data_IF_245839027883
#
_entry.id   IF_245839027883
#
_cell.length_a   1.000
_cell.length_b   1.000
_cell.length_c   1.000
_cell.angle_alpha   90.00
_cell.angle_beta   90.00
_cell.angle_gamma   90.00
#
_symmetry.space_group_name_H-M   'P 1'
#
loop_
_entity.id
_entity.type
_entity.pdbx_description
1 polymer ?
#
# COMPACT_ATOMS: atom_id res chain seq x y z
N UNK A 1 12.08 -9.80 -0.93
CA UNK A 1 11.16 -9.40 -2.10
C UNK A 1 11.30 -8.50 -2.89
N UNK A 2 12.23 -7.04 -2.33
CA UNK A 2 12.94 -5.97 -2.91
C UNK A 2 13.68 -6.63 -3.97
N UNK A 3 14.79 -7.52 -4.02
CA UNK A 3 15.59 -8.41 -5.05
C UNK A 3 14.47 -8.73 -6.20
N UNK A 4 13.18 -9.10 -6.22
CA UNK A 4 11.82 -9.04 -7.38
C UNK A 4 11.85 -7.91 -7.52
N UNK A 5 11.44 -7.24 -7.22
CA UNK A 5 10.94 -5.85 -7.60
C UNK A 5 11.99 -5.42 -8.51
N UNK A 6 13.44 -5.01 -8.28
CA UNK A 6 14.25 -4.74 -9.00
C UNK A 6 14.51 -5.79 -10.11
N UNK A 7 14.52 -7.06 -9.91
CA UNK A 7 14.52 -7.52 -11.27
C UNK A 7 13.61 -7.63 -12.31
N UNK A 8 12.10 -7.07 -12.08
CA UNK A 8 10.88 -6.69 -12.50
C UNK A 8 11.00 -5.17 -13.41
N UNK A 9 11.60 -4.62 -12.83
CA UNK A 9 12.23 -3.39 -13.35
C UNK A 9 12.92 -3.16 -14.03
N UNK A 10 14.56 -4.29 -13.98
CA UNK A 10 15.46 -4.46 -15.18
C UNK A 10 14.77 -5.23 -16.48
N UNK A 11 14.35 -6.34 -15.81
CA UNK A 11 13.37 -7.09 -16.76
C UNK A 11 12.66 -6.45 -17.77
N UNK A 12 11.86 -5.20 -17.34
CA UNK A 12 10.70 -4.53 -18.22
C UNK A 12 11.50 -3.71 -18.67
N UNK A 13 12.79 -2.68 -18.42
CA UNK A 13 13.05 -2.21 -19.46
C UNK A 13 14.33 -2.66 -20.48
N UNK A 14 14.49 -4.15 -20.64
CA UNK A 14 14.80 -4.91 -21.36
C UNK A 14 14.11 -4.97 -22.43
N UNK A 15 12.40 -4.99 -21.93
CA UNK A 15 11.42 -5.21 -22.98
C UNK A 15 10.99 -3.69 -23.46
N UNK A 16 11.54 -2.93 -23.12
CA UNK A 16 11.08 -1.44 -23.25
C UNK A 16 9.60 -1.48 -22.17
N UNK A 17 9.50 -1.54 -21.88
CA UNK A 17 8.23 -1.67 -20.82
C UNK A 17 8.15 -0.34 -19.85
N UNK A 18 8.60 0.98 -20.67
CA UNK A 18 9.36 1.77 -20.13
C UNK A 18 8.01 2.46 -18.72
N UNK A 19 6.71 2.13 -19.13
CA UNK A 19 5.91 2.63 -18.18
C UNK A 19 5.51 2.01 -16.60
N UNK A 20 5.57 0.34 -17.12
CA UNK A 20 5.70 -0.54 -16.16
C UNK A 20 6.66 -0.30 -15.21
N UNK A 21 8.28 -0.10 -15.65
CA UNK A 21 9.27 0.09 -15.03
C UNK A 21 9.06 1.57 -14.25
N UNK A 22 9.09 2.42 -15.16
CA UNK A 22 9.00 3.76 -14.21
C UNK A 22 8.18 3.55 -13.06
N UNK A 23 6.99 3.41 -13.46
CA UNK A 23 5.88 3.06 -12.26
C UNK A 23 6.67 2.33 -10.84
N UNK A 24 6.94 1.25 -11.02
CA UNK A 24 7.51 0.20 -9.83
C UNK A 24 8.95 0.79 -9.74
N UNK A 25 9.63 1.48 -10.21
CA UNK A 25 10.46 2.42 -9.75
C UNK A 25 10.60 3.62 -8.35
N UNK A 26 9.53 4.04 -9.30
CA UNK A 26 8.76 5.41 -8.13
C UNK A 26 8.09 5.05 -7.25
N UNK A 27 7.93 3.28 -6.93
CA UNK A 27 7.34 3.12 -5.43
C UNK A 27 8.52 2.70 -4.69
N UNK A 28 9.93 2.40 -5.34
CA UNK A 28 10.51 1.36 -3.85
C UNK A 28 11.06 2.65 -3.16
N UNK A 29 11.24 4.04 -3.47
CA UNK A 29 11.15 4.91 -2.64
C UNK A 29 10.25 5.18 -0.97
N UNK A 30 9.18 4.72 -1.36
CA UNK A 30 8.06 4.32 -0.52
C UNK A 30 8.42 3.81 0.62
N UNK A 31 8.80 2.29 0.15
CA UNK A 31 9.34 1.13 0.62
C UNK A 31 10.16 1.59 1.95
N UNK A 32 11.39 2.25 1.11
CA UNK A 32 12.67 2.41 1.90
C UNK A 32 12.44 3.86 2.75
N UNK A 33 11.72 4.72 2.70
CA UNK A 33 11.51 5.27 3.39
C UNK A 33 10.70 5.16 4.26
N UNK A 34 9.90 3.98 4.26
CA UNK A 34 8.46 3.54 5.23
C UNK A 34 9.38 3.05 6.32
N UNK A 35 10.76 2.16 6.16
CA UNK A 35 11.73 1.28 7.06
C UNK A 35 12.26 2.34 7.71
N UNK A 36 13.26 3.19 6.48
CA UNK A 36 14.22 4.35 7.49
C UNK A 36 13.54 5.30 8.03
N UNK A 37 11.98 6.13 7.77
CA UNK A 37 11.49 6.70 8.86
C UNK A 37 9.87 6.67 8.93
N UNK A 38 9.73 5.33 9.97
CA UNK A 38 8.54 4.81 10.12
C UNK A 38 7.60 6.01 10.59
N UNK A 39 7.93 6.17 11.29
CA UNK A 39 7.46 7.73 12.26
C UNK A 39 7.23 9.64 11.00
N UNK A 40 7.80 9.43 10.43
CA UNK A 40 7.18 10.06 8.87
C UNK A 40 5.83 10.01 8.32
N UNK A 41 5.12 11.55 7.81
CA UNK A 41 4.27 11.81 7.07
C UNK A 41 4.84 10.40 5.28
N UNK A 42 3.74 10.32 4.06
CA UNK A 42 4.41 9.52 3.46
C UNK A 42 5.41 10.55 2.45
N UNK A 43 4.55 11.39 2.82
CA UNK A 43 5.63 12.47 1.56
C UNK A 43 6.92 12.53 2.26
N UNK A 44 7.13 12.70 3.59
CA UNK A 44 8.15 13.57 4.60
C UNK A 44 9.20 12.37 4.05
N UNK A 45 9.03 11.16 4.42
CA UNK A 45 9.94 9.89 4.37
C UNK A 45 10.34 9.82 3.14
N UNK A 46 9.53 9.89 1.90
CA UNK A 46 10.12 9.14 0.47
C UNK A 46 11.12 10.78 0.19
N UNK A 47 10.75 12.07 0.41
CA UNK A 47 11.59 13.17 -0.31
C UNK A 47 12.87 13.09 1.06
N UNK A 48 12.76 12.76 2.49
CA UNK A 48 14.03 12.40 2.85
C UNK A 48 14.74 11.54 2.64
N UNK A 49 13.98 10.36 1.93
CA UNK A 49 14.79 9.07 1.56
C UNK A 49 15.62 9.10 -0.19
N UNK A 50 15.33 9.90 -0.78
CA UNK A 50 15.34 10.50 -2.07
C UNK A 50 16.57 11.62 -1.60
N UNK A 51 16.60 12.41 -1.22
CA UNK A 51 17.61 13.52 -0.33
C UNK A 51 19.07 12.60 0.22
N UNK A 52 18.50 11.72 0.99
CA UNK A 52 19.55 10.94 1.60
C UNK A 52 20.07 9.76 0.36
N UNK A 53 19.56 9.08 -0.11
CA UNK A 53 20.36 8.03 -0.59
C UNK A 53 19.82 8.72 -2.27
N UNK A 54 19.38 8.78 -2.77
CA UNK A 54 19.36 9.06 -4.21
C UNK A 54 19.68 10.16 -5.13
N UNK A 55 19.73 11.79 -4.29
CA UNK A 55 19.73 12.87 -5.17
C UNK A 55 21.58 12.73 -5.15
N UNK A 56 22.41 12.23 -3.74
CA UNK A 56 23.81 12.28 -3.57
C UNK A 56 24.10 11.55 -4.83
N UNK A 57 23.63 10.22 -4.97
CA UNK A 57 23.81 9.29 -6.41
C UNK A 57 23.43 9.90 -8.00
N UNK A 58 22.67 10.42 -7.77
CA UNK A 58 22.57 11.16 -9.18
C UNK A 58 23.63 12.14 -9.34
N UNK A 59 23.54 13.20 -8.54
CA UNK A 59 24.21 14.58 -9.24
C UNK A 59 25.94 14.47 -8.12
N UNK A 60 26.37 13.61 -7.12
CA UNK A 60 27.20 14.25 -6.31
C UNK A 60 27.11 15.29 -5.72
N UNK A 61 28.10 15.39 -4.87
CA UNK A 61 27.97 16.49 -3.52
C UNK A 61 28.02 18.08 -4.26
N UNK A 62 27.44 18.71 -5.39
CA UNK A 62 27.03 19.49 -6.38
C UNK A 62 25.58 19.79 -6.07
N UNK A 63 25.16 20.63 -5.47
CA UNK A 63 24.01 21.06 -4.85
C UNK A 63 23.37 21.65 -6.06
N UNK A 64 23.26 21.28 -7.07
CA UNK A 64 21.96 21.22 -8.71
C UNK A 64 21.30 20.76 -9.29
N UNK A 65 21.28 19.23 -8.69
CA UNK A 65 20.39 18.45 -9.40
C UNK A 65 18.79 18.48 -8.87
N UNK A 66 18.41 17.78 -9.62
CA UNK A 66 16.72 17.62 -8.85
C UNK A 66 16.72 17.13 -7.10
N UNK A 67 16.18 17.75 -6.33
CA UNK A 67 15.60 17.32 -4.58
C UNK A 67 14.83 16.41 -4.63
N UNK A 68 15.28 15.53 -3.83
CA UNK A 68 13.73 14.60 -3.25
C UNK A 68 12.26 15.11 -4.08
N UNK A 69 11.70 16.53 -3.32
CA UNK A 69 10.53 16.97 -3.49
C UNK A 69 10.40 16.93 -4.85
N UNK A 70 11.42 17.65 -6.24
CA UNK A 70 11.15 16.77 -7.25
C UNK A 70 10.78 15.57 -8.00
N UNK A 71 11.51 14.68 -7.51
CA UNK A 71 11.19 13.18 -7.69
C UNK A 71 9.66 12.64 -6.79
N UNK A 72 9.51 13.36 -5.63
CA UNK A 72 8.26 12.65 -5.33
C UNK A 72 7.27 13.97 -6.39
N UNK A 73 7.19 14.94 -6.43
CA UNK A 73 6.13 15.49 -7.25
C UNK A 73 6.15 14.54 -8.61
N UNK A 74 7.16 14.33 -9.06
CA UNK A 74 7.37 12.90 -10.26
C UNK A 74 6.36 11.97 -10.03
N UNK A 75 6.58 11.14 -9.07
CA UNK A 75 6.06 9.91 -8.79
C UNK A 75 4.49 10.39 -8.38
N UNK A 76 4.02 11.76 -7.95
CA UNK A 76 2.31 11.83 -7.86
C UNK A 76 1.62 12.41 -9.00
N UNK A 77 2.59 13.25 -9.77
CA UNK A 77 1.83 13.33 -10.83
C UNK A 77 1.78 11.93 -11.71
N UNK A 78 2.53 11.11 -12.42
CA UNK A 78 2.97 9.94 -12.99
C UNK A 78 2.20 8.81 -12.53
N UNK A 79 1.74 8.78 -10.91
CA UNK A 79 1.01 7.45 -10.50
C UNK A 79 -0.31 7.88 -10.62
N UNK A 80 -0.67 9.25 -9.77
CA UNK A 80 -2.10 9.62 -9.40
C UNK A 80 -2.66 10.39 -10.07
N UNK A 81 -2.78 11.22 -10.54
CA UNK A 81 -3.16 12.51 -10.91
C UNK A 81 -3.10 12.87 -12.64
N UNK A 82 -2.42 12.20 -13.12
CA UNK A 82 -2.13 12.32 -14.60
C UNK A 82 -2.20 13.79 -15.44
N UNK A 83 -1.56 14.60 -14.36
CA UNK A 83 -1.71 16.11 -14.90
C UNK A 83 -1.23 17.21 -13.28
N UNK A 84 -0.45 17.96 -13.71
CA UNK A 84 -0.22 19.13 -12.62
C UNK A 84 -1.41 19.48 -11.94
N UNK A 85 -2.26 19.51 -11.40
CA UNK A 85 -2.73 20.30 -10.57
C UNK A 85 -1.89 21.04 -9.23
N UNK A 86 -0.86 22.03 -9.86
CA UNK A 86 -0.19 22.34 -8.79
C UNK A 86 -0.64 23.41 -7.84
N UNK A 87 -1.53 23.10 -7.02
CA UNK A 87 -2.00 24.23 -6.01
C UNK A 87 -0.86 24.56 -5.75
N UNK A 88 -0.80 25.47 -6.45
CA UNK A 88 0.62 26.88 -6.11
C UNK A 88 0.47 26.94 -4.52
N UNK A 89 -0.35 26.49 -3.67
CA UNK A 89 0.01 26.64 -2.22
C UNK A 89 0.94 25.61 -1.27
N UNK A 90 1.27 24.20 -2.29
CA UNK A 90 1.64 23.06 -1.80
C UNK A 90 3.05 22.88 -1.64
N UNK A 91 3.88 23.46 -2.81
CA UNK A 91 5.25 23.72 -3.01
C UNK A 91 5.97 24.21 -1.99
N UNK A 92 6.78 23.71 -1.41
CA UNK A 92 7.22 24.21 -0.50
C UNK A 92 8.81 25.17 -0.68
N UNK A 93 9.19 24.74 -1.94
CA UNK A 93 10.27 26.05 -2.11
C UNK A 93 9.71 26.11 -3.76
N UNK A 94 9.44 27.69 -4.10
CA UNK A 94 9.05 28.21 -5.31
C UNK A 94 9.95 27.88 -6.21
N UNK A 95 11.62 27.74 -6.26
CA UNK A 95 12.13 26.78 -7.30
C UNK A 95 11.76 25.45 -8.06
N UNK A 96 11.18 25.08 -6.69
CA UNK A 96 10.95 23.26 -7.16
C UNK A 96 9.38 23.36 -8.05
N UNK A 97 9.30 24.52 -8.43
CA UNK A 97 7.85 24.38 -9.15
C UNK A 97 8.08 24.39 -10.47
N UNK A 98 7.49 23.14 -11.05
CA UNK A 98 7.40 22.16 -12.33
C UNK A 98 6.45 22.25 -12.88
N UNK A 99 6.40 23.18 -14.10
CA UNK A 99 4.98 22.81 -15.12
C UNK A 99 4.47 21.73 -15.65
N UNK A 100 5.76 20.78 -16.36
CA UNK A 100 5.78 20.09 -16.85
C UNK A 100 7.22 18.88 -16.78
N UNK A 101 6.46 17.63 -16.47
CA UNK A 101 7.76 16.10 -16.69
C UNK A 101 7.65 16.37 -17.88
N UNK A 102 8.49 15.71 -18.90
CA UNK A 102 9.66 14.94 -20.19
C UNK A 102 10.17 14.09 -20.04
N UNK A 103 9.17 13.13 -19.89
CA UNK A 103 10.38 11.47 -19.82
C UNK A 103 11.13 11.43 -21.30
N UNK A 104 12.07 11.03 -20.80
CA UNK A 104 12.47 10.20 -22.16
C UNK A 104 13.43 9.01 -22.15
N UNK A 105 13.02 8.54 -22.53
CA UNK A 105 13.09 6.60 -22.75
C UNK A 105 14.11 6.54 -23.90
N UNK A 106 14.41 5.36 -23.43
CA UNK A 106 15.60 4.63 -24.50
C UNK A 106 17.09 4.55 -23.88
N UNK A 107 18.13 4.25 -24.59
CA UNK A 107 19.52 3.32 -24.12
C UNK A 107 20.27 4.67 -24.12
N UNK A 108 20.26 5.53 -23.36
CA UNK A 108 21.06 6.86 -22.62
C UNK A 108 21.52 6.39 -21.31
N UNK A 109 23.13 6.74 -21.08
CA UNK A 109 23.66 5.86 -20.07
C UNK A 109 23.93 6.84 -18.81
N UNK A 110 23.31 8.11 -19.09
CA UNK A 110 23.54 9.70 -18.57
C UNK A 110 22.01 10.16 -18.05
N UNK A 111 22.09 10.61 -16.60
CA UNK A 111 20.66 11.46 -16.77
C UNK A 111 20.94 12.70 -17.39
N UNK A 112 20.28 13.52 -18.27
CA UNK A 112 20.13 14.38 -18.68
C UNK A 112 19.22 15.04 -18.02
N UNK A 113 19.39 16.16 -16.82
CA UNK A 113 18.24 17.06 -16.63
C UNK A 113 18.91 18.57 -17.26
N UNK A 114 17.55 18.86 -17.90
CA UNK A 114 17.63 20.60 -18.33
C UNK A 114 16.47 21.06 -18.11
N UNK A 115 16.44 22.32 -17.05
CA UNK A 115 15.21 23.02 -16.71
C UNK A 115 14.88 24.06 -18.62
N UNK A 116 13.91 23.84 -18.88
CA UNK A 116 13.71 24.83 -19.92
C UNK A 116 12.50 26.05 -19.27
N UNK A 117 13.25 27.17 -19.45
CA UNK A 117 12.24 28.24 -19.40
C UNK A 117 11.41 29.04 -20.30
N UNK A 118 10.30 28.57 -20.30
CA UNK A 118 9.49 28.96 -21.67
C UNK A 118 8.66 30.23 -21.04
N UNK A 119 8.77 31.62 -21.92
CA UNK A 119 7.93 32.37 -21.82
C UNK A 119 6.46 32.31 -22.82
N UNK A 120 5.71 32.45 -22.29
CA UNK A 120 4.26 32.49 -22.81
C UNK A 120 4.18 33.91 -23.93
N UNK A 121 3.57 33.51 -24.86
CA UNK A 121 3.05 34.34 -25.98
C UNK A 121 2.95 35.78 -25.71
N UNK A 122 2.61 35.75 -24.10
CA UNK A 122 2.21 37.60 -23.58
C UNK A 122 3.82 38.02 -22.74
N UNK A 123 4.73 36.99 -22.55
CA UNK A 123 6.17 37.56 -22.18
C UNK A 123 5.89 37.35 -20.41
N UNK A 124 4.42 37.02 -19.89
CA UNK A 124 4.28 37.33 -18.54
C UNK A 124 4.36 36.09 -17.46
N UNK A 125 4.38 34.83 -18.53
CA UNK A 125 4.67 33.68 -17.36
C UNK A 125 5.74 32.77 -17.63
N UNK A 126 6.81 32.70 -17.02
CA UNK A 126 7.78 31.66 -16.82
C UNK A 126 7.60 30.31 -16.59
N UNK A 127 7.47 29.54 -17.71
CA UNK A 127 7.01 27.73 -17.52
C UNK A 127 8.24 26.90 -17.47
N UNK A 128 8.20 26.24 -16.11
CA UNK A 128 9.65 25.43 -16.24
C UNK A 128 9.19 23.90 -16.43
N UNK A 129 10.27 23.26 -17.30
CA UNK A 129 9.71 22.05 -17.89
C UNK A 129 11.18 21.71 -17.50
N UNK A 130 10.89 20.20 -17.03
CA UNK A 130 12.08 19.21 -16.23
C UNK A 130 12.23 18.04 -17.27
N UNK A 131 13.04 18.16 -18.23
CA UNK A 131 13.36 16.54 -18.73
C UNK A 131 14.55 15.67 -17.59
N UNK A 132 14.09 14.29 -18.06
CA UNK A 132 14.33 13.44 -17.35
C UNK A 132 14.52 12.08 -17.45
N UNK A 133 15.62 11.43 -17.76
CA UNK A 133 15.89 10.15 -18.99
C UNK A 133 15.41 9.17 -17.81
N UNK A 134 14.55 8.58 -17.98
CA UNK A 134 13.66 7.58 -17.67
C UNK A 134 14.04 6.13 -16.62
N UNK A 135 14.97 5.93 -18.00
CA UNK A 135 15.56 4.55 -18.04
C UNK A 135 16.95 4.83 -17.24
N UNK A 136 17.43 5.82 -16.88
CA UNK A 136 18.67 5.88 -15.77
C UNK A 136 18.40 5.98 -14.56
N UNK A 137 17.13 7.11 -14.30
CA UNK A 137 16.54 7.31 -12.86
C UNK A 137 15.78 5.87 -12.70
N UNK A 138 14.97 4.76 -13.10
CA UNK A 138 15.10 3.52 -12.91
C UNK A 138 15.73 2.78 -12.52
N UNK A 139 17.22 2.72 -12.76
CA UNK A 139 18.68 2.00 -12.74
C UNK A 139 19.16 2.48 -11.96
N UNK A 140 19.11 4.03 -11.47
CA UNK A 140 19.47 4.55 -10.12
C UNK A 140 18.75 4.46 -8.89
N UNK A 141 17.42 4.36 -9.39
CA UNK A 141 16.64 3.82 -7.86
C UNK A 141 17.17 2.30 -7.41
N UNK A 142 16.90 1.72 -8.53
CA UNK A 142 17.19 0.37 -8.44
C UNK A 142 18.61 -0.24 -7.65
N UNK A 143 19.44 0.67 -7.92
CA UNK A 143 21.13 0.14 -7.52
C UNK A 143 21.25 0.85 -5.78
N UNK A 144 20.06 2.10 -5.92
CA UNK A 144 20.27 2.85 -4.53
C UNK A 144 19.53 1.99 -3.47
N UNK A 145 18.54 1.25 -4.11
CA UNK A 145 17.50 0.75 -3.13
C UNK A 145 18.56 -0.90 -3.01
N UNK A 146 19.04 -1.64 -3.54
CA UNK A 146 19.38 -2.58 -3.65
C UNK A 146 20.62 -2.83 -2.61
N UNK A 147 21.49 -0.93 -2.55
CA UNK A 147 22.53 -0.89 -1.67
C UNK A 147 21.86 -0.57 -0.50
N UNK A 148 20.68 0.19 -0.28
CA UNK A 148 20.05 0.21 1.27
C UNK A 148 19.88 -1.47 1.61
N UNK A 149 19.19 -2.04 0.78
CA UNK A 149 18.48 -3.26 1.21
C UNK A 149 19.35 -4.06 1.92
N UNK A 150 20.89 -4.18 1.50
CA UNK A 150 21.48 -5.12 1.68
C UNK A 150 22.32 -4.82 2.94
N UNK A 151 22.40 -3.38 2.88
CA UNK A 151 22.86 -2.63 4.00
C UNK A 151 21.65 -2.99 5.24
N UNK A 152 20.51 -2.97 5.11
CA UNK A 152 19.72 -3.04 5.97
C UNK A 152 18.60 -3.90 6.46
N UNK A 153 18.68 -5.18 5.63
CA UNK A 153 18.02 -6.16 5.21
C UNK A 153 16.89 -6.71 6.21
N UNK A 154 17.70 -6.72 7.72
CA UNK A 154 16.70 -7.44 9.05
C UNK A 154 15.58 -6.13 9.43
N UNK A 155 16.18 -4.14 8.62
CA UNK A 155 14.55 -3.62 8.83
C UNK A 155 13.82 -3.72 8.05
N UNK A 156 14.21 -4.80 7.34
CA UNK A 156 12.35 -5.38 6.57
C UNK A 156 11.96 -6.44 6.60
N UNK A 157 10.37 -5.97 6.91
CA UNK A 157 9.31 -7.21 7.18
C UNK A 157 8.08 -7.03 5.72
N UNK A 158 8.08 -7.89 5.09
CA UNK A 158 7.10 -7.80 4.08
C UNK A 158 5.64 -9.03 4.46
N UNK A 159 4.87 -8.17 4.71
CA UNK A 159 3.44 -9.27 4.91
C UNK A 159 2.80 -9.85 3.80
N UNK A 160 3.52 -10.10 2.79
CA UNK A 160 2.84 -10.65 1.83
C UNK A 160 4.12 -11.37 1.06
N UNK A 161 4.01 -12.79 0.85
CA UNK A 161 5.19 -13.76 -0.23
C UNK A 161 4.57 -13.58 -2.03
N UNK A 162 5.24 -13.53 -2.70
CA UNK A 162 5.08 -13.60 -4.19
C UNK A 162 5.91 -14.95 -4.57
N UNK A 163 5.56 -15.90 -4.86
CA UNK A 163 5.82 -17.14 -5.08
C UNK A 163 4.65 -17.78 -6.70
N UNK A 164 5.85 -17.81 -7.43
CA UNK A 164 5.91 -17.93 -9.06
C UNK A 164 5.26 -19.16 -8.86
N UNK A 165 4.00 -19.68 -9.61
CA UNK A 165 3.26 -21.04 -10.02
C UNK A 165 3.99 -22.23 -10.36
N UNK A 166 4.84 -21.98 -11.42
CA UNK A 166 6.19 -22.56 -11.92
C UNK A 166 6.98 -23.27 -10.15
N UNK A 167 6.99 -22.98 -9.13
CA UNK A 167 7.49 -23.44 -8.23
C UNK A 167 6.57 -24.07 -7.32
N UNK A 168 5.01 -23.58 -7.24
CA UNK A 168 4.41 -24.51 -6.76
C UNK A 168 3.75 -25.85 -7.29
N UNK A 169 4.06 -25.17 -8.99
CA UNK A 169 3.52 -26.51 -10.08
C UNK A 169 4.32 -26.19 -11.04
N UNK A 170 5.55 -27.38 -10.53
CA UNK A 170 6.28 -27.56 -11.70
C UNK A 170 5.94 -27.98 -12.77
N UNK A 171 6.34 -27.51 -14.62
CA UNK A 171 5.92 -28.27 -15.64
C UNK A 171 5.36 -29.87 -15.70
N UNK A 172 6.05 -30.71 -15.58
CA UNK A 172 5.72 -32.16 -14.96
C UNK A 172 4.40 -32.38 -14.04
N UNK A 173 4.09 -31.73 -13.18
CA UNK A 173 2.43 -31.01 -12.98
C UNK A 173 1.50 -30.67 -13.77
N UNK A 174 1.72 -30.05 -14.96
CA UNK A 174 0.93 -29.11 -15.71
C UNK A 174 0.05 -30.10 -16.62
N UNK A 175 0.82 -31.43 -16.82
CA UNK A 175 0.27 -32.43 -17.46
C UNK A 175 -1.22 -32.43 -17.23
N UNK A 176 -2.04 -31.50 -18.12
CA UNK A 176 -3.26 -32.07 -18.08
C UNK A 176 -3.80 -33.45 -18.38
N UNK A 177 -3.78 -34.33 -17.44
CA UNK A 177 -4.59 -35.31 -17.38
C UNK A 177 -5.70 -34.55 -17.20
N UNK A 178 -6.72 -35.43 -17.82
CA UNK A 178 -8.37 -35.12 -16.98
C UNK A 178 -8.69 -34.92 -16.36
N UNK A 179 -7.80 -35.76 -15.10
CA UNK A 179 -7.28 -35.72 -13.25
C UNK A 179 -6.80 -34.82 -12.95
N UNK A 180 -6.53 -33.39 -13.03
CA UNK A 180 -5.69 -32.72 -12.41
C UNK A 180 -6.95 -31.99 -11.09
N UNK A 181 -6.51 -32.87 -10.07
CA UNK A 181 -8.00 -32.61 -9.12
C UNK A 181 -7.46 -31.37 -8.55
N UNK A 182 -8.44 -30.60 -8.39
CA UNK A 182 -8.72 -29.46 -7.75
C UNK A 182 -8.37 -29.76 -6.44
N UNK A 183 -8.21 -29.36 -5.68
CA UNK A 183 -7.73 -29.11 -3.99
C UNK A 183 -9.12 -28.51 -3.68
N UNK A 184 -9.74 -28.92 -3.30
CA UNK A 184 -10.93 -29.13 -2.72
C UNK A 184 -11.22 -28.83 -0.94
N UNK A 185 -10.56 -29.28 -0.53
CA UNK A 185 -10.39 -29.56 1.07
C UNK A 185 -9.01 -29.03 1.64
N UNK A 186 -9.38 -28.36 2.82
CA UNK A 186 -7.89 -28.11 3.65
C UNK A 186 -7.05 -28.98 4.32
N UNK A 187 -7.67 -29.97 4.02
CA UNK A 187 -6.43 -31.50 4.35
C UNK A 187 -5.91 -31.92 2.89
N UNK A 188 -6.46 -31.49 2.00
CA UNK A 188 -5.44 -31.95 0.29
C UNK A 188 -4.43 -30.73 0.50
N UNK A 189 -5.25 -29.10 1.12
CA UNK A 189 -4.11 -28.09 1.06
C UNK A 189 -3.01 -28.76 1.96
N UNK A 190 -3.24 -28.74 3.11
CA UNK A 190 -2.06 -29.01 4.30
C UNK A 190 -0.99 -29.91 4.22
N UNK A 191 -1.54 -31.10 3.39
CA UNK A 191 -0.97 -32.37 2.72
C UNK A 191 0.22 -31.58 1.47
N UNK A 192 -0.45 -30.85 0.42
CA UNK A 192 0.35 -30.71 -0.58
C UNK A 192 1.38 -29.45 0.20
N UNK A 193 1.29 -28.47 1.26
CA UNK A 193 2.25 -27.24 1.67
C UNK A 193 2.94 -29.02 2.67
N UNK A 194 3.12 -29.70 2.91
CA UNK A 194 3.78 -30.42 3.87
C UNK A 194 4.66 -31.52 2.60
N UNK A 195 4.34 -31.17 1.38
CA UNK A 195 4.93 -32.33 0.68
C UNK A 195 5.71 -31.61 -0.36
N UNK A 196 6.05 -30.22 -0.25
CA UNK A 196 6.40 -29.09 -1.27
C UNK A 196 7.71 -28.33 -0.42
N UNK A 197 8.63 -28.61 0.21
CA UNK A 197 9.78 -28.40 0.76
C UNK A 197 10.09 -26.46 0.64
N UNK A 198 9.77 -26.42 -0.11
CA UNK A 198 9.89 -24.58 -0.44
C UNK A 198 8.82 -24.06 0.16
N UNK A 199 7.62 -24.47 -0.10
CA UNK A 199 6.33 -23.84 0.57
C UNK A 199 6.24 -24.00 1.57
N UNK A 200 6.86 -24.95 2.82
CA UNK A 200 7.22 -25.56 4.34
C UNK A 200 8.13 -23.73 4.24
N UNK A 201 9.29 -23.97 4.24
CA UNK A 201 9.75 -23.27 4.72
C UNK A 201 9.63 -21.84 4.62
N UNK A 202 8.74 -21.06 3.07
CA UNK A 202 8.23 -20.31 3.37
C UNK A 202 7.00 -20.25 4.52
N UNK A 203 6.28 -20.90 4.42
CA UNK A 203 5.54 -20.88 5.98
C UNK A 203 5.89 -20.93 7.55
N UNK A 204 7.31 -21.58 7.85
CA UNK A 204 7.77 -21.87 8.86
C UNK A 204 8.95 -20.94 9.04
N UNK A 205 9.05 -20.05 8.35
CA UNK A 205 10.00 -19.00 8.29
C UNK A 205 9.29 -17.65 8.35
N UNK A 206 7.41 -17.77 8.26
CA UNK A 206 6.33 -16.92 8.56
C UNK A 206 6.80 -17.31 10.01
N UNK A 207 6.31 -18.28 9.98
CA UNK A 207 5.29 -18.87 11.88
C UNK A 207 6.73 -18.23 12.81
N UNK A 208 7.44 -18.76 12.30
CA UNK A 208 8.87 -18.51 13.23
C UNK A 208 9.20 -17.06 13.83
N UNK A 209 8.45 -15.88 13.02
CA UNK A 209 8.60 -14.23 12.91
C UNK A 209 7.48 -13.91 13.43
N UNK A 210 6.29 -14.64 13.90
CA UNK A 210 4.92 -13.84 13.96
C UNK A 210 5.42 -13.81 15.51
N UNK A 211 5.21 -12.54 16.37
CA UNK A 211 4.78 -12.42 17.52
C UNK A 211 3.23 -12.12 18.22
N UNK A 212 3.24 -13.39 18.76
CA UNK A 212 1.82 -14.10 18.92
C UNK A 212 1.70 -13.45 20.29
N UNK A 213 0.87 -12.42 20.20
CA UNK A 213 0.14 -11.99 21.32
C UNK A 213 -0.80 -12.82 21.89
N UNK A 214 -0.74 -13.66 23.03
CA UNK A 214 -1.59 -14.58 23.34
C UNK A 214 -3.43 -14.25 23.73
N UNK A 215 -3.42 -12.51 23.60
CA UNK A 215 -4.23 -12.33 23.99
C UNK A 215 -5.47 -11.99 22.18
N UNK A 216 -4.87 -12.65 21.39
CA UNK A 216 -5.79 -12.67 20.13
C UNK A 216 -5.89 -14.53 19.91
N UNK A 217 -7.04 -15.18 20.40
CA UNK A 217 -7.36 -16.34 20.25
C UNK A 217 -8.40 -16.20 19.39
N UNK A 218 -8.29 -16.26 18.19
CA UNK A 218 -9.19 -16.35 17.18
C UNK A 218 -9.55 -17.66 16.85
N UNK A 219 -9.23 -18.61 17.29
CA UNK A 219 -9.39 -20.46 16.66
C UNK A 219 -9.90 -21.07 17.87
N UNK A 220 -11.23 -20.50 18.76
CA UNK A 220 -11.67 -21.56 19.72
C UNK A 220 -13.89 -21.05 19.03
N UNK A 221 -14.36 -21.35 17.99
CA UNK A 221 -15.66 -21.18 17.78
C UNK A 221 -16.01 -22.33 16.41
N UNK A 222 -15.48 -23.74 17.05
CA UNK A 222 -16.10 -24.52 15.90
C UNK A 222 -16.51 -25.95 17.00
N UNK A 223 -16.70 -25.63 18.48
CA UNK A 223 -16.95 -26.49 18.84
C UNK A 223 -18.13 -26.13 20.22
N UNK A 224 -19.27 -25.87 19.84
CA UNK A 224 -20.27 -26.27 20.86
C UNK A 224 -21.23 -25.58 20.24
N UNK A 225 -22.40 -26.11 19.36
CA UNK A 225 -24.29 -26.01 19.81
C UNK A 225 -23.95 -26.72 20.68
N UNK A 226 -24.53 -26.60 21.44
CA UNK A 226 -25.59 -26.56 22.73
C UNK A 226 -25.90 -26.20 24.16
N UNK A 227 -27.00 -25.67 24.72
CA UNK A 227 -27.60 -25.24 26.06
C UNK A 227 -27.23 -23.87 26.44
N UNK A 228 -28.49 -23.14 26.06
CA UNK A 228 -29.09 -22.16 26.90
C UNK A 228 -28.89 -21.96 28.36
N UNK A 229 -28.14 -20.46 28.68
CA UNK A 229 -29.56 -19.77 29.62
C UNK A 229 -28.96 -18.55 29.96
N UNK A 230 -29.33 -17.62 30.79
CA UNK A 230 -29.33 -16.33 30.20
C UNK A 230 -29.16 -15.47 31.40
N UNK A 231 -28.98 -13.82 31.17
CA UNK A 231 -28.28 -12.94 31.50
C UNK A 231 -27.95 -12.60 33.04
N UNK A 232 -26.89 -12.28 33.70
CA UNK A 232 -26.58 -11.45 35.05
C UNK A 232 -25.89 -10.45 34.68
N UNK A 233 -26.40 -9.28 35.19
CA UNK A 233 -26.38 -7.91 35.50
C UNK A 233 -25.23 -8.50 36.32
N UNK A 234 -23.78 -7.16 36.31
CA UNK A 234 -23.28 -6.71 37.24
C UNK A 234 -22.72 -4.90 36.52
N UNK A 235 -22.82 -4.24 37.34
CA UNK A 235 -22.45 -2.70 37.10
C UNK A 235 -21.45 -2.59 37.84
N UNK A 236 -20.57 -1.72 37.47
CA UNK A 236 -19.22 -0.57 38.09
C UNK A 236 -18.28 -0.31 37.04
N UNK A 237 -17.86 1.13 36.85
CA UNK A 237 -17.16 2.43 37.13
C UNK A 237 -15.95 2.00 37.63
N UNK A 238 -14.95 2.65 37.17
CA UNK A 238 -14.38 3.61 36.45
C UNK A 238 -12.72 3.01 36.10
N UNK A 239 -11.92 4.00 35.03
CA UNK A 239 -11.64 5.25 35.17
C UNK A 239 -10.78 5.11 33.82
N UNK A 240 -10.26 6.26 32.98
CA UNK A 240 -9.67 6.74 32.05
C UNK A 240 -8.51 5.47 31.17
N UNK A 241 -8.33 6.08 30.37
CA UNK A 241 -7.03 5.79 29.15
C UNK A 241 -7.14 5.08 28.15
N UNK A 242 -6.85 4.89 27.22
CA UNK A 242 -7.14 3.88 25.21
C UNK A 242 -8.50 3.48 25.18
N UNK A 243 -9.23 4.27 24.53
CA UNK A 243 -10.12 4.12 23.57
C UNK A 243 -10.19 3.92 22.19
N UNK A 244 -9.33 3.43 21.27
CA UNK A 244 -8.89 3.17 20.36
C UNK A 244 -9.90 1.58 20.26
N UNK A 245 -8.82 0.51 20.54
CA UNK A 245 -9.03 -0.71 20.44
C UNK A 245 -11.11 -0.84 20.67
N UNK A 246 -11.26 -0.48 22.08
CA UNK A 246 -12.42 -0.93 22.53
C UNK A 246 -13.93 -0.86 21.50
N UNK A 247 -13.80 0.56 21.15
CA UNK A 247 -14.83 0.96 20.02
C UNK A 247 -14.94 0.23 18.96
N UNK A 248 -13.03 -0.16 18.36
CA UNK A 248 -13.26 -1.20 17.00
C UNK A 248 -13.81 -2.38 17.62
N UNK A 249 -13.89 -3.28 18.55
CA UNK A 249 -14.50 -4.60 19.49
C UNK A 249 -15.78 -4.12 19.31
N UNK A 250 -16.41 -2.84 19.35
CA UNK A 250 -18.24 -2.93 19.82
C UNK A 250 -18.27 -3.03 18.52
N UNK A 251 -17.85 -2.20 17.12
CA UNK A 251 -18.51 -2.27 16.14
C UNK A 251 -17.80 -3.51 15.59
N UNK A 252 -17.20 -4.29 15.71
CA UNK A 252 -16.76 -5.56 15.09
C UNK A 252 -18.19 -6.09 15.06
N UNK A 253 -18.18 -6.28 16.80
CA UNK A 253 -19.09 -7.37 17.44
C UNK A 253 -20.82 -7.07 16.77
N UNK A 254 -20.95 -5.73 16.98
CA UNK A 254 -22.58 -5.20 15.89
C UNK A 254 -22.62 -5.74 15.22
N UNK A 255 -21.51 -5.66 14.03
CA UNK A 255 -21.30 -6.39 12.81
C UNK A 255 -21.95 -6.84 12.65
N UNK A 256 -21.34 -8.31 13.39
CA UNK A 256 -21.18 -10.10 13.30
C UNK A 256 -23.01 -10.04 13.96
N UNK A 257 -23.49 -9.60 14.44
CA UNK A 257 -25.08 -9.57 15.35
C UNK A 257 -26.04 -9.16 13.92
N UNK A 258 -25.58 -8.34 13.15
CA UNK A 258 -26.59 -7.67 12.28
C UNK A 258 -26.33 -7.64 10.64
N UNK A 259 -25.30 -7.95 10.26
CA UNK A 259 -24.97 -8.08 8.91
C UNK A 259 -24.45 -9.46 8.37
N UNK A 260 -25.50 -10.31 8.68
CA UNK A 260 -25.62 -11.53 8.34
C UNK A 260 -25.61 -12.19 7.17
N UNK A 261 -25.87 -11.27 5.78
CA UNK A 261 -25.86 -11.64 4.59
C UNK A 261 -24.33 -11.86 3.86
N UNK A 262 -24.39 -12.78 3.04
CA UNK A 262 -23.06 -12.73 2.57
C UNK A 262 -22.53 -11.54 1.77
N UNK A 263 -23.29 -10.49 0.98
CA UNK A 263 -22.61 -9.15 0.63
C UNK A 263 -22.08 -8.23 1.67
N UNK A 264 -22.17 -8.28 2.87
CA UNK A 264 -21.81 -7.42 4.28
C UNK A 264 -20.76 -8.35 4.81
N UNK A 265 -20.51 -9.20 4.67
CA UNK A 265 -19.52 -10.38 5.17
C UNK A 265 -18.22 -10.12 4.23
N UNK A 266 -18.40 -9.60 2.20
CA UNK A 266 -17.67 -9.87 1.89
C UNK A 266 -16.96 -8.00 1.36
N UNK A 267 -18.06 -7.13 2.33
CA UNK A 267 -17.34 -5.87 2.18
C UNK A 267 -17.45 -5.20 4.30
N UNK A 268 -17.21 -6.05 4.78
CA UNK A 268 -17.12 -6.00 6.08
C UNK A 268 -16.18 -5.13 6.90
N UNK A 269 -14.75 -4.93 6.29
CA UNK A 269 -13.51 -4.22 6.42
C UNK A 269 -13.89 -2.97 6.00
N UNK A 270 -14.56 -2.47 4.40
CA UNK A 270 -14.65 -1.28 3.93
C UNK A 270 -15.70 -0.61 4.91
N UNK A 271 -16.63 -1.22 5.61
CA UNK A 271 -18.21 -1.00 6.19
C UNK A 271 -17.57 -0.06 7.93
N UNK A 272 -17.20 -1.41 8.22
CA UNK A 272 -16.24 -0.74 9.39
C UNK A 272 -15.22 0.36 9.66
N UNK A 273 -14.44 0.26 8.49
CA UNK A 273 -13.16 1.71 8.36
C UNK A 273 -14.12 2.90 7.87
N UNK A 274 -15.27 2.84 7.02
CA UNK A 274 -16.18 4.18 6.87
C UNK A 274 -16.78 5.09 8.81
N UNK A 275 -17.01 3.69 9.31
CA UNK A 275 -17.57 4.04 10.89
C UNK A 275 -16.00 4.55 12.01
N UNK A 276 -14.79 3.48 11.71
CA UNK A 276 -13.96 4.29 12.38
C UNK A 276 -13.42 5.49 12.29
N UNK A 277 -13.32 5.84 10.68
CA UNK A 277 -12.75 6.68 10.19
C UNK A 277 -13.52 8.07 10.32
N UNK A 278 -14.53 7.86 10.72
CA UNK A 278 -15.66 9.06 10.87
C UNK A 278 -16.15 10.08 12.20
N UNK A 279 -16.20 10.55 12.47
CA UNK A 279 -16.70 11.54 13.02
C UNK A 279 -17.83 12.14 13.54
N UNK A 280 -18.33 12.38 12.45
CA UNK A 280 -19.81 12.94 11.88
C UNK A 280 -20.66 11.62 11.43
N UNK A 281 -22.04 11.22 11.50
CA UNK A 281 -23.06 10.74 10.72
C UNK A 281 -22.97 10.95 9.10
N UNK A 282 -22.68 12.32 8.93
CA UNK A 282 -22.69 12.53 7.23
C UNK A 282 -21.09 12.18 6.86
N UNK A 283 -20.66 12.26 7.72
CA UNK A 283 -18.82 11.29 7.15
C UNK A 283 -19.08 9.94 6.89
N UNK A 284 -19.64 9.09 7.96
CA UNK A 284 -20.31 8.11 7.66
C UNK A 284 -20.60 7.71 6.59
N UNK A 285 -22.60 8.75 6.09
CA UNK A 285 -22.92 8.29 5.00
C UNK A 285 -21.90 8.85 3.41
N UNK A 286 -21.41 9.71 3.45
CA UNK A 286 -20.40 10.23 2.66
C UNK A 286 -19.35 9.07 2.03
N UNK A 287 -18.82 8.78 3.25
CA UNK A 287 -17.58 7.27 3.17
C UNK A 287 -18.11 6.13 2.15
N UNK A 288 -19.71 5.40 2.52
CA UNK A 288 -20.33 4.61 2.22
C UNK A 288 -20.36 4.87 0.92
N UNK A 289 -21.19 6.23 0.43
CA UNK A 289 -21.55 6.43 -0.92
C UNK A 289 -19.94 6.91 -2.01
N UNK A 290 -19.10 6.51 -1.36
CA UNK A 290 -18.34 6.46 -2.23
C UNK A 290 -17.61 5.15 -2.88
N UNK A 291 -18.10 4.18 -1.95
CA UNK A 291 -17.61 2.95 -2.33
C UNK A 291 -19.02 1.55 -2.51
N UNK A 292 -20.01 2.20 -2.35
CA UNK A 292 -21.30 1.33 -2.61
C UNK A 292 -22.16 2.37 -3.41
N UNK A 293 -22.84 1.53 -4.49
CA UNK A 293 -24.04 2.21 -4.87
C UNK A 293 -25.43 2.58 -4.26
N UNK A 294 -25.90 4.35 -4.54
CA UNK A 294 -26.62 4.92 -3.57
C UNK A 294 -27.76 4.06 -2.83
N UNK A 295 -28.07 3.06 -3.05
CA UNK A 295 -29.58 2.46 -2.78
C UNK A 295 -29.01 1.13 -1.41
N UNK A 296 -27.58 0.78 -1.71
CA UNK A 296 -26.94 -0.24 -1.05
C UNK A 296 -26.14 0.89 0.02
N UNK A 297 -25.65 1.96 -0.28
CA UNK A 297 -25.27 2.79 0.70
C UNK A 297 -26.41 3.34 1.99
N UNK A 298 -27.57 3.38 1.36
CA UNK A 298 -28.40 3.48 2.32
C UNK A 298 -28.74 2.98 2.74
N UNK A 299 -29.15 1.51 2.69
CA UNK A 299 -29.15 0.37 3.31
C UNK A 299 -28.36 -0.22 4.46
N UNK A 300 -27.40 0.11 3.92
CA UNK A 300 -25.77 -0.02 5.08
C UNK A 300 -25.85 1.31 6.09
N UNK A 301 -26.33 2.25 5.45
CA UNK A 301 -26.10 3.39 6.48
C UNK A 301 -27.45 3.72 7.87
N UNK A 302 -28.93 2.99 7.21
CA UNK A 302 -29.81 3.03 8.05
C UNK A 302 -29.16 1.34 9.04
N UNK A 303 -28.93 0.28 8.82
CA UNK A 303 -28.47 -0.57 9.72
C UNK A 303 -27.34 0.01 10.32
N UNK A 304 -26.26 0.67 10.57
CA UNK A 304 -25.55 1.69 11.12
C UNK A 304 -26.07 2.13 12.11
N UNK A 305 -27.15 2.89 11.64
CA UNK A 305 -27.53 3.87 12.85
C UNK A 305 -27.93 3.82 14.37
N UNK A 306 -28.25 2.03 14.94
CA UNK A 306 -27.80 2.07 15.99
C UNK A 306 -26.55 2.32 16.75
N UNK A 307 -25.42 1.72 15.91
CA UNK A 307 -24.30 2.15 16.18
C UNK A 307 -23.65 3.82 16.65
N UNK A 308 -24.38 4.32 15.48
CA UNK A 308 -23.69 5.66 14.78
C UNK A 308 -24.61 6.65 15.70
N UNK A 309 -26.04 6.40 16.79
CA UNK A 309 -26.81 7.72 17.28
C UNK A 309 -26.15 8.50 17.94
N UNK A 310 -25.42 8.10 18.54
CA UNK A 310 -24.42 9.21 19.73
C UNK A 310 -23.30 10.23 18.71
N UNK A 311 -23.23 10.23 17.40
CA UNK A 311 -22.25 10.84 16.71
C UNK A 311 -23.17 11.94 16.43
N UNK A 312 -22.40 13.45 16.36
CA UNK A 312 -23.04 14.20 15.76
C UNK A 312 -23.27 14.71 14.32
N UNK A 313 -24.54 15.11 13.85
CA UNK A 313 -25.21 14.93 12.72
C UNK A 313 -24.64 15.71 11.62
N UNK A 314 -23.64 17.12 11.67
CA UNK A 314 -22.43 17.55 10.79
C UNK A 314 -21.23 17.25 11.44
#
# INVERSE_FOLDING_TARGET
MINLYIKDIRKSLENECYYSSLSLALMLPDICGMVEYPNKDVGERYIKWCDTFLCPFLYGDGNKGMSGETIYNLRNVYMHQGSFKLDSGKVKNKENRIDKFILVVGSSEKMYEFTISLSDKKGNNLHRAEMINANYLCLSICECVQQYYDANMEKFSFEYNVIPSEILFPPASRIRDNNSKILKTDDEIVEFIKTNPEIHNIIQNYVDNIDIDLSDNILEETKKKDVTKEPKKTKSKETKKNTAPKRENQIRSFFGQHFKKQFYRDNKETIIYAVLKSKTKQQVNNKLQKVFPNKEAGEIYQKLLPLIKDMPGR
#
